data_IF_938197267364
#
_entry.id   IF_938197267364
#
_cell.length_a   1.000
_cell.length_b   1.000
_cell.length_c   1.000
_cell.angle_alpha   90.00
_cell.angle_beta   90.00
_cell.angle_gamma   90.00
#
_symmetry.space_group_name_H-M   'P 1'
#
loop_
_entity.id
_entity.type
_entity.pdbx_description
1 polymer ?
#
# COMPACT_ATOMS: atom_id res chain seq x y z
N UNK A 1 18.43 -38.77 48.96
CA UNK A 1 19.40 -38.15 48.13
C UNK A 1 18.47 -37.44 47.01
N UNK A 2 18.85 -36.22 46.58
CA UNK A 2 19.14 -35.69 44.96
C UNK A 2 17.13 -35.48 44.60
N UNK A 3 16.60 -35.09 44.88
CA UNK A 3 15.39 -34.67 43.64
C UNK A 3 15.80 -33.52 43.40
N UNK A 4 15.94 -33.21 41.98
CA UNK A 4 16.72 -32.68 41.07
C UNK A 4 15.39 -31.64 40.47
N UNK A 5 15.38 -30.66 40.66
CA UNK A 5 14.86 -29.34 40.06
C UNK A 5 14.08 -29.66 38.60
N UNK A 6 12.78 -30.03 38.42
CA UNK A 6 12.03 -29.63 37.17
C UNK A 6 11.26 -28.14 37.22
N UNK A 7 11.47 -26.89 37.82
CA UNK A 7 10.88 -26.20 38.06
C UNK A 7 10.69 -25.08 36.75
N UNK A 8 10.14 -25.22 36.31
CA UNK A 8 8.78 -24.16 35.40
C UNK A 8 9.95 -22.97 34.52
N UNK A 9 9.94 -24.03 33.37
CA UNK A 9 10.06 -23.03 32.09
C UNK A 9 8.84 -22.84 31.90
N UNK A 10 8.05 -21.83 32.71
CA UNK A 10 7.36 -20.39 31.81
C UNK A 10 8.40 -19.71 31.15
N UNK A 11 8.81 -20.31 29.86
CA UNK A 11 8.97 -19.21 29.08
C UNK A 11 7.90 -18.23 29.14
N UNK A 12 8.54 -16.92 29.34
CA UNK A 12 7.59 -15.77 29.71
C UNK A 12 7.53 -15.03 27.92
N UNK A 13 6.67 -16.06 27.40
CA UNK A 13 5.68 -15.23 26.50
C UNK A 13 5.34 -14.22 27.15
N UNK A 14 6.13 -13.00 27.15
CA UNK A 14 5.84 -11.39 27.77
C UNK A 14 5.23 -11.42 26.05
N UNK A 15 3.80 -11.26 25.65
CA UNK A 15 3.21 -10.93 24.86
C UNK A 15 3.33 -9.16 24.68
N UNK A 16 4.46 -8.61 23.81
CA UNK A 16 4.69 -7.40 23.62
C UNK A 16 3.71 -7.13 22.69
N UNK A 17 2.18 -6.42 23.57
CA UNK A 17 1.29 -6.05 22.92
C UNK A 17 1.48 -4.61 22.26
N UNK A 18 2.25 -4.47 21.43
CA UNK A 18 2.48 -2.96 21.20
C UNK A 18 1.32 -2.47 20.35
N UNK A 19 1.11 -1.18 21.28
CA UNK A 19 -0.23 -0.61 20.96
C UNK A 19 -0.28 0.00 19.89
N UNK A 20 -1.16 -0.56 18.98
CA UNK A 20 -1.40 0.27 17.82
C UNK A 20 -2.01 1.32 17.26
N UNK A 21 -0.89 2.28 17.65
CA UNK A 21 -1.54 3.89 17.36
C UNK A 21 -2.94 3.55 16.14
N UNK A 22 -4.39 4.09 16.36
CA UNK A 22 -5.12 3.98 15.86
C UNK A 22 -5.30 5.05 14.75
N UNK A 23 -5.25 4.62 13.44
CA UNK A 23 -5.31 6.11 12.28
C UNK A 23 -6.57 7.05 12.48
N UNK A 24 -6.84 7.93 12.74
CA UNK A 24 -7.73 8.69 12.71
C UNK A 24 -8.35 8.99 11.49
N UNK A 25 -7.67 8.91 10.45
CA UNK A 25 -8.04 9.32 9.14
C UNK A 25 -9.24 8.27 8.37
N UNK A 26 -8.82 6.41 9.27
CA UNK A 26 -9.90 5.42 8.65
C UNK A 26 -10.95 5.82 8.66
N UNK A 27 -12.27 6.11 8.43
CA UNK A 27 -13.44 6.13 8.84
C UNK A 27 -14.02 4.98 9.17
N UNK A 28 -15.00 5.27 10.46
CA UNK A 28 -15.76 4.41 11.49
C UNK A 28 -16.45 3.69 10.37
N UNK A 29 -16.94 2.23 9.97
CA UNK A 29 -17.83 1.59 9.70
C UNK A 29 -17.21 1.23 7.67
N UNK A 30 -16.10 1.81 7.41
CA UNK A 30 -16.41 1.40 6.00
C UNK A 30 -16.21 0.13 5.19
N UNK A 31 -15.86 -0.66 5.68
CA UNK A 31 -15.66 -2.29 5.03
C UNK A 31 -14.41 -2.35 3.83
N UNK A 32 -13.62 -3.02 3.47
CA UNK A 32 -13.02 -3.14 2.68
C UNK A 32 -13.14 -3.32 1.43
N UNK A 33 -12.81 -2.74 0.05
CA UNK A 33 -13.12 -2.79 -1.09
C UNK A 33 -11.85 -3.56 -1.54
N UNK A 34 -11.81 -4.47 -3.23
CA UNK A 34 -11.04 -4.68 -3.75
C UNK A 34 -10.82 -3.88 -5.43
N UNK A 35 -10.26 -3.25 -5.68
CA UNK A 35 -9.90 -2.66 -6.80
C UNK A 35 -8.88 -3.38 -7.53
N UNK A 36 -8.73 -3.52 -8.74
CA UNK A 36 -7.72 -3.56 -10.03
C UNK A 36 -7.38 -2.20 -10.66
N UNK A 37 -6.52 -2.12 -10.61
CA UNK A 37 -5.35 -0.59 -10.93
C UNK A 37 -4.61 -0.34 -11.62
N UNK A 38 -4.47 0.38 -12.75
CA UNK A 38 -3.63 0.86 -13.39
C UNK A 38 -2.57 1.87 -13.54
N UNK A 39 -1.34 1.40 -13.34
CA UNK A 39 -0.47 2.64 -13.50
C UNK A 39 -0.87 3.71 -14.47
N UNK A 40 -0.94 5.21 -14.12
CA UNK A 40 -0.70 6.53 -15.54
C UNK A 40 -0.11 7.05 -15.25
N UNK A 41 0.91 7.04 -16.61
CA UNK A 41 2.01 7.76 -16.79
C UNK A 41 1.53 9.44 -16.93
N UNK A 42 1.55 10.11 -15.61
CA UNK A 42 0.74 11.65 -16.13
C UNK A 42 1.98 12.44 -15.81
N UNK A 43 2.08 13.66 -16.19
CA UNK A 43 3.08 14.76 -15.82
C UNK A 43 2.82 15.48 -14.88
N UNK A 44 2.38 15.01 -13.47
CA UNK A 44 2.14 16.06 -12.45
C UNK A 44 2.57 14.83 -11.21
N UNK A 45 3.50 15.04 -9.67
CA UNK A 45 3.43 14.52 -8.88
C UNK A 45 1.65 13.91 -7.96
N UNK A 46 0.86 13.97 -8.85
CA UNK A 46 -0.38 13.56 -8.07
C UNK A 46 -0.48 12.29 -8.21
N UNK A 47 -2.31 12.06 -7.36
CA UNK A 47 -1.92 10.08 -7.79
C UNK A 47 -2.28 9.88 -9.13
N UNK A 48 -1.86 8.71 -9.09
CA UNK A 48 -1.61 7.70 -10.74
C UNK A 48 -1.82 6.36 -10.72
N UNK A 49 -2.80 6.32 -9.95
CA UNK A 49 -3.52 4.73 -10.17
C UNK A 49 -5.30 5.38 -10.63
N UNK A 50 -5.56 4.32 -11.44
CA UNK A 50 -6.81 4.44 -11.47
C UNK A 50 -7.68 2.95 -12.01
N UNK A 51 -8.66 2.64 -11.79
CA UNK A 51 -9.54 1.47 -12.31
C UNK A 51 -9.72 1.54 -13.83
N UNK A 52 -9.51 2.47 -14.86
CA UNK A 52 -9.48 2.65 -15.77
C UNK A 52 -8.23 3.32 -16.86
N UNK A 53 -7.92 3.29 -18.04
CA UNK A 53 -6.79 4.17 -18.69
C UNK A 53 -7.33 4.92 -19.73
N UNK A 54 -8.29 4.28 -20.11
CA UNK A 54 -9.16 5.12 -20.88
C UNK A 54 -10.34 6.36 -20.98
N UNK A 55 -10.86 6.16 -19.54
CA UNK A 55 -12.19 7.13 -18.88
C UNK A 55 -11.50 8.66 -18.88
N UNK A 56 -12.04 9.06 -19.54
CA UNK A 56 -11.85 10.84 -19.20
C UNK A 56 -12.14 11.26 -17.67
N UNK A 57 -13.07 10.67 -17.22
CA UNK A 57 -13.07 11.63 -15.94
C UNK A 57 -13.16 10.47 -14.67
N UNK A 58 -11.92 10.54 -14.47
CA UNK A 58 -11.49 8.97 -13.69
C UNK A 58 -11.11 9.19 -12.34
N UNK A 59 -11.32 8.44 -11.77
CA UNK A 59 -10.98 8.69 -10.06
C UNK A 59 -9.20 8.02 -10.14
N UNK A 60 -8.45 8.87 -9.47
CA UNK A 60 -7.32 8.74 -9.43
C UNK A 60 -7.32 8.25 -7.74
N UNK A 61 -5.81 7.43 -7.82
CA UNK A 61 -5.68 7.19 -6.29
C UNK A 61 -4.54 7.03 -6.03
N UNK A 62 -3.73 7.75 -4.86
CA UNK A 62 -2.72 7.53 -3.88
C UNK A 62 -2.27 6.41 -3.57
N UNK A 63 -1.84 5.35 -3.27
CA UNK A 63 -1.91 3.85 -3.01
C UNK A 63 -0.90 4.11 -1.46
N UNK A 64 -1.15 3.98 -0.05
CA UNK A 64 -0.56 3.80 0.63
C UNK A 64 -0.84 2.39 1.27
N UNK A 65 0.62 1.91 1.65
CA UNK A 65 0.26 0.30 2.55
C UNK A 65 0.32 0.87 3.74
N UNK A 66 -0.73 -0.60 4.24
CA UNK A 66 -1.24 -0.26 5.73
C UNK A 66 -0.21 -0.66 6.93
N UNK A 67 1.24 -1.07 6.49
CA UNK A 67 1.75 -1.46 6.92
C UNK A 67 3.21 -1.37 6.27
N UNK A 68 4.43 -1.41 7.45
CA UNK A 68 5.75 -1.42 6.37
C UNK A 68 5.56 -3.02 5.51
N UNK A 69 5.77 -3.90 5.91
CA UNK A 69 5.98 -4.97 5.51
C UNK A 69 5.29 -5.26 4.08
N UNK A 70 4.29 -4.04 3.00
CA UNK A 70 3.75 -4.51 2.27
C UNK A 70 4.41 -3.62 1.37
N UNK A 71 4.84 -4.39 0.44
CA UNK A 71 5.31 -3.98 -0.64
C UNK A 71 4.84 -2.15 -1.48
N UNK A 72 5.70 -1.18 -1.53
CA UNK A 72 5.27 0.35 -2.31
C UNK A 72 5.06 -0.22 -3.58
N UNK A 73 3.87 -0.08 -3.88
CA UNK A 73 3.60 0.17 -5.23
C UNK A 73 3.91 0.70 -6.17
N UNK A 74 4.14 2.17 -6.03
CA UNK A 74 4.77 3.49 -6.83
C UNK A 74 6.39 3.19 -7.21
N UNK A 75 6.99 1.92 -6.12
CA UNK A 75 8.33 1.44 -7.11
C UNK A 75 7.86 0.25 -8.28
N UNK A 76 6.60 0.30 -8.42
CA UNK A 76 6.80 -0.82 -9.57
C UNK A 76 6.96 -0.94 -11.06
N UNK A 77 6.53 0.58 -11.10
CA UNK A 77 6.94 1.30 -12.53
C UNK A 77 8.16 1.77 -12.41
N UNK A 78 9.53 1.28 -13.86
CA UNK A 78 10.23 1.54 -13.51
C UNK A 78 11.32 2.97 -14.58
N UNK A 79 10.04 3.56 -14.93
CA UNK A 79 10.41 4.82 -15.64
C UNK A 79 10.12 4.26 -17.45
N UNK A 80 9.77 2.94 -17.70
CA UNK A 80 10.03 2.88 -19.05
C UNK A 80 8.42 2.02 -19.57
N UNK A 81 8.48 0.82 -18.70
CA UNK A 81 7.65 -0.45 -19.27
C UNK A 81 6.39 -0.17 -18.56
N UNK A 82 4.74 -0.31 -19.82
CA UNK A 82 4.05 -0.46 -19.34
C UNK A 82 3.11 -1.92 -19.82
N UNK A 83 1.63 -2.21 -19.52
CA UNK A 83 0.97 -1.94 -18.34
C UNK A 83 1.81 -1.56 -17.07
N UNK A 84 1.78 -1.45 -16.01
CA UNK A 84 1.49 -1.74 -14.39
C UNK A 84 0.40 -2.09 -13.97
N UNK A 85 -0.50 -3.25 -13.58
CA UNK A 85 -1.64 -3.81 -12.96
C UNK A 85 -1.12 -3.91 -11.71
N UNK A 86 -2.03 -3.90 -11.28
CA UNK A 86 -2.05 -4.14 -9.28
C UNK A 86 -3.41 -4.29 -9.01
N UNK A 87 -3.82 -5.74 -8.44
CA UNK A 87 -5.08 -5.59 -7.56
C UNK A 87 -4.75 -5.24 -5.92
N UNK A 88 -5.89 -4.72 -5.11
CA UNK A 88 -5.68 -4.17 -3.82
C UNK A 88 -6.47 -4.11 -3.35
N UNK A 89 -6.77 -4.75 -1.98
CA UNK A 89 -7.95 -4.54 -0.98
C UNK A 89 -7.31 -3.48 0.16
N UNK A 90 -8.50 -2.68 0.05
CA UNK A 90 -8.22 -2.12 1.47
C UNK A 90 -9.30 -0.84 1.58
N UNK A 91 -9.14 0.30 1.85
CA UNK A 91 -10.21 1.26 1.69
C UNK A 91 -9.61 2.74 1.43
N UNK A 92 -10.63 3.98 1.03
CA UNK A 92 -10.31 5.45 1.04
C UNK A 92 -9.83 5.34 2.15
N UNK A 93 -9.29 6.35 2.64
CA UNK A 93 -8.78 6.74 3.61
C UNK A 93 -8.90 8.31 3.93
N UNK A 94 -9.04 8.95 2.68
CA UNK A 94 -8.85 10.23 2.34
C UNK A 94 -9.52 10.65 0.96
N UNK A 95 -10.31 11.50 1.07
CA UNK A 95 -10.83 11.91 -0.62
C UNK A 95 -10.10 12.94 -1.42
N UNK A 96 -9.50 13.97 -0.47
CA UNK A 96 -8.95 14.93 -0.66
C UNK A 96 -7.55 14.53 0.04
N UNK A 97 -6.07 14.42 -0.02
CA UNK A 97 -5.15 14.37 0.91
C UNK A 97 -4.30 13.64 0.56
N UNK A 98 -3.51 13.63 0.80
CA UNK A 98 -1.87 12.74 0.53
C UNK A 98 -1.77 11.62 1.44
N UNK A 99 -0.94 10.40 0.68
CA UNK A 99 -0.26 9.65 1.92
C UNK A 99 0.56 10.28 3.05
N UNK A 100 0.86 8.84 3.91
CA UNK A 100 1.42 9.64 5.59
C UNK A 100 3.05 9.63 4.98
N UNK A 101 3.69 10.65 5.33
CA UNK A 101 5.17 11.42 5.08
C UNK A 101 4.98 11.96 3.97
N UNK A 102 4.41 11.57 2.68
CA UNK A 102 4.63 12.40 1.54
C UNK A 102 4.54 13.75 1.49
N UNK A 103 5.42 14.18 1.02
CA UNK A 103 6.19 15.93 0.77
C UNK A 103 5.73 16.49 -0.66
N UNK A 104 4.70 17.31 -0.55
CA UNK A 104 4.07 17.94 -2.47
C UNK A 104 5.04 18.67 -2.17
N UNK A 105 5.66 17.98 -3.72
CA UNK A 105 5.74 19.05 -4.70
C UNK A 105 5.46 20.42 -5.25
N UNK A 106 5.87 20.98 -6.10
CA UNK A 106 4.95 21.88 -7.05
C UNK A 106 4.34 21.18 -8.35
N UNK A 107 3.11 21.32 -8.02
CA UNK A 107 1.67 20.59 -9.20
C UNK A 107 1.61 19.70 -8.39
N UNK A 108 1.93 19.21 -7.42
CA UNK A 108 1.39 18.08 -6.59
C UNK A 108 0.09 18.55 -5.98
N UNK A 109 -1.49 17.33 -6.40
CA UNK A 109 -2.58 17.88 -5.82
C UNK A 109 -3.06 16.70 -5.39
N UNK A 110 -3.86 17.35 -4.19
CA UNK A 110 -4.49 16.23 -3.29
C UNK A 110 -5.41 15.28 -4.08
N UNK A 111 -5.59 14.07 -3.54
CA UNK A 111 -6.60 12.72 -4.42
C UNK A 111 -6.85 11.99 -3.39
N UNK A 112 -7.36 11.11 -3.97
CA UNK A 112 -8.59 10.00 -2.65
C UNK A 112 -6.47 9.12 -2.30
N UNK A 113 -6.63 9.08 -1.41
CA UNK A 113 -5.90 7.81 -0.74
C UNK A 113 -6.59 6.94 -0.33
N UNK A 114 -6.28 5.94 -0.82
CA UNK A 114 -6.72 4.32 -0.76
C UNK A 114 -5.52 3.57 -0.04
N UNK A 115 -5.61 3.20 1.21
CA UNK A 115 -4.90 2.74 2.33
C UNK A 115 -5.69 0.87 1.72
N UNK A 116 -3.98 0.09 1.62
CA UNK A 116 -4.65 -1.33 1.62
C UNK A 116 -3.72 -1.96 2.27
N UNK A 117 -4.57 -3.46 2.30
CA UNK A 117 -4.26 -4.17 3.42
C UNK A 117 -3.60 -5.40 2.87
N UNK A 118 -3.96 -5.64 1.34
CA UNK A 118 -3.63 -6.90 0.74
C UNK A 118 -3.27 -6.17 -1.01
N UNK A 119 -2.42 -6.89 -1.72
CA UNK A 119 -1.63 -6.85 -2.62
C UNK A 119 -1.27 -7.59 -3.79
N UNK A 120 -1.83 -7.64 -4.77
CA UNK A 120 -1.46 -8.41 -5.74
C UNK A 120 -0.93 -8.26 -7.26
N UNK A 121 0.33 -7.90 -7.87
CA UNK A 121 0.64 -7.46 -8.90
C UNK A 121 0.05 -8.78 -9.58
N UNK A 122 -0.83 -8.04 -10.71
CA UNK A 122 -1.12 -8.64 -11.86
C UNK A 122 -0.51 -8.70 -13.58
N UNK A 123 0.28 -7.62 -13.44
CA UNK A 123 1.08 -7.10 -14.89
C UNK A 123 2.20 -6.23 -14.48
N UNK A 124 3.09 -6.72 -14.95
CA UNK A 124 4.39 -6.03 -14.72
C UNK A 124 5.33 -6.29 -16.24
N UNK A 125 5.41 -5.71 -16.82
CA UNK A 125 6.72 -6.08 -17.23
C UNK A 125 8.49 -6.25 -17.20
N UNK A 126 8.80 -7.07 -16.97
CA UNK A 126 10.32 -7.46 -15.91
C UNK A 126 11.22 -7.13 -16.76
N UNK A 127 12.27 -6.50 -16.71
CA UNK A 127 13.51 -6.67 -17.46
C UNK A 127 13.53 -8.19 -17.26
N UNK A 128 14.28 -8.37 -19.12
CA UNK A 128 14.80 -10.17 -19.66
C UNK A 128 16.56 -9.22 -18.69
N UNK A 129 16.44 -10.01 -17.92
CA UNK A 129 17.97 -10.48 -17.63
C UNK A 129 18.67 -10.51 -19.04
N UNK A 130 19.57 -9.32 -19.63
CA UNK A 130 20.37 -9.67 -20.22
C UNK A 130 21.95 -10.64 -19.81
N UNK A 131 20.99 -11.90 -20.38
CA UNK A 131 22.32 -13.11 -20.41
C UNK A 131 23.73 -12.88 -21.37
N UNK A 132 24.25 -11.95 -20.82
CA UNK A 132 25.77 -11.64 -21.13
C UNK A 132 26.60 -12.75 -21.65
#
# INVERSE_FOLDING_TARGET
MKFLFFTLLIFTFCLAQTKRKVDKRIPQNQSEKTLTLYYNVISCTCAQWSEDTEKENKDYYYLEPSNDNLMKVDTLFDGEHLPVVVEVTGRVVLTKGYPKGFKPTKGADPGNVFRYTKIRVLQMERRKAAIK
#
